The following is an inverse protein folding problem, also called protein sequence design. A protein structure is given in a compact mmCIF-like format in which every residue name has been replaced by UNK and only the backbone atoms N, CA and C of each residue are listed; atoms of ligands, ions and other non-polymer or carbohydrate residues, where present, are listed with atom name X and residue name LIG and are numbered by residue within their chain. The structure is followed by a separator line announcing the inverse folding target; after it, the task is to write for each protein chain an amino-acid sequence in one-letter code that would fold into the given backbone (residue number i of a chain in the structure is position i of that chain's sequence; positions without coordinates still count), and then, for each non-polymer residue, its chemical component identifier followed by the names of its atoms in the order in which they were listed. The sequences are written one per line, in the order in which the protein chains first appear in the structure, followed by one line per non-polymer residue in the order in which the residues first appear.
data_IF_188491570139
#
_entry.id   IF_188491570139
#
_cell.length_a   1.000
_cell.length_b   1.000
_cell.length_c   1.000
_cell.angle_alpha   90.00
_cell.angle_beta   90.00
_cell.angle_gamma   90.00
#
_symmetry.space_group_name_H-M   'P 1'
#
loop_
_entity.id
_entity.type
_entity.pdbx_description
1 polymer ?
#
# COMPACT_ATOMS: atom_id res chain seq x y z
N UNK A 1 -29.52 -6.17 -26.02
CA UNK A 1 -28.32 -6.95 -24.93
C UNK A 1 -28.02 -6.37 -24.05
N UNK A 2 -27.50 -6.01 -22.74
CA UNK A 2 -26.50 -5.45 -22.12
C UNK A 2 -25.22 -6.99 -21.87
N UNK A 3 -24.17 -6.91 -22.53
CA UNK A 3 -23.35 -7.70 -21.78
C UNK A 3 -23.58 -7.36 -20.51
N UNK A 4 -23.55 -8.65 -19.98
CA UNK A 4 -23.05 -8.83 -17.95
C UNK A 4 -21.57 -9.17 -18.25
N UNK A 5 -20.90 -7.98 -17.58
CA UNK A 5 -19.16 -7.67 -18.04
C UNK A 5 -19.30 -8.49 -16.60
N UNK A 6 -19.29 -9.74 -16.52
CA UNK A 6 -18.23 -10.19 -15.45
C UNK A 6 -17.22 -9.42 -14.94
N UNK A 7 -17.10 -9.10 -14.00
CA UNK A 7 -16.22 -8.62 -13.03
C UNK A 7 -14.86 -9.40 -12.91
N UNK A 8 -13.56 -9.66 -13.52
CA UNK A 8 -12.85 -10.36 -12.82
C UNK A 8 -12.10 -10.72 -11.72
N UNK A 9 -12.41 -11.73 -10.97
CA UNK A 9 -12.00 -12.32 -9.45
C UNK A 9 -10.99 -11.44 -8.62
N UNK A 10 -9.68 -11.09 -9.85
CA UNK A 10 -8.81 -10.40 -9.28
C UNK A 10 -8.88 -8.90 -9.04
N UNK A 11 -10.05 -8.13 -9.73
CA UNK A 11 -10.38 -6.93 -9.62
C UNK A 11 -11.27 -6.80 -8.12
N UNK A 12 -11.97 -8.12 -7.95
CA UNK A 12 -13.30 -7.80 -6.96
C UNK A 12 -12.27 -8.12 -5.77
N UNK A 13 -10.91 -8.83 -5.66
CA UNK A 13 -9.85 -8.69 -4.34
C UNK A 13 -9.16 -7.54 -4.23
N UNK A 14 -9.12 -6.69 -5.48
CA UNK A 14 -8.47 -5.26 -5.57
C UNK A 14 -9.45 -3.88 -5.12
N UNK A 15 -10.99 -4.23 -5.49
CA UNK A 15 -12.06 -3.26 -4.85
C UNK A 15 -12.34 -3.64 -3.47
N UNK A 16 -12.56 -5.03 -2.87
CA UNK A 16 -12.67 -5.59 -1.86
C UNK A 16 -11.69 -4.64 -0.84
N UNK A 17 -10.44 -5.02 -1.04
CA UNK A 17 -9.12 -4.43 -0.23
C UNK A 17 -9.61 -2.90 -0.32
N UNK A 18 -9.88 -2.06 -0.74
CA UNK A 18 -10.11 -0.49 -0.87
C UNK A 18 -11.24 -0.36 -0.26
N UNK A 19 -12.18 -1.24 -0.45
CA UNK A 19 -13.39 -0.99 0.81
C UNK A 19 -13.51 -1.04 1.77
N UNK A 20 -12.45 -2.09 2.60
CA UNK A 20 -11.80 -2.51 3.71
C UNK A 20 -11.39 -1.61 4.28
N UNK A 21 -10.11 -0.57 3.80
CA UNK A 21 -9.47 0.48 3.99
C UNK A 21 -10.59 1.67 3.86
N UNK A 22 -11.24 2.03 3.22
CA UNK A 22 -12.62 3.03 3.82
C UNK A 22 -13.67 2.59 4.91
N UNK A 23 -13.97 1.51 5.00
CA UNK A 23 -14.99 1.14 5.93
C UNK A 23 -14.12 1.36 7.40
N UNK A 24 -12.67 1.03 7.33
CA UNK A 24 -11.65 0.89 8.62
C UNK A 24 -11.52 2.64 9.07
N UNK A 25 -11.04 2.98 8.09
CA UNK A 25 -10.98 4.81 7.60
C UNK A 25 -12.68 5.50 8.67
N UNK A 26 -13.29 5.12 8.44
CA UNK A 26 -15.09 5.72 8.51
C UNK A 26 -15.17 4.98 10.08
N UNK A 27 -15.18 3.90 10.43
CA UNK A 27 -14.94 3.44 11.82
C UNK A 27 -13.88 4.31 12.96
N UNK A 28 -13.14 4.55 12.56
CA UNK A 28 -11.89 4.91 13.49
C UNK A 28 -12.30 6.50 13.20
N UNK A 29 -13.12 7.02 12.21
CA UNK A 29 -13.64 8.62 12.28
C UNK A 29 -14.70 8.84 13.02
N UNK A 30 -15.68 7.79 13.33
CA UNK A 30 -16.48 7.93 13.61
C UNK A 30 -16.66 7.99 15.19
N UNK A 31 -15.39 6.59 15.56
CA UNK A 31 -15.37 6.58 17.01
C UNK A 31 -14.60 7.72 17.69
N UNK A 32 -13.49 8.63 16.81
CA UNK A 32 -12.44 9.04 17.54
C UNK A 32 -12.70 10.63 17.10
N UNK A 33 -13.73 11.14 15.77
CA UNK A 33 -13.48 12.47 15.41
C UNK A 33 -14.61 13.46 15.61
N UNK A 34 -15.84 12.15 14.93
CA UNK A 34 -17.34 13.03 14.75
C UNK A 34 -17.97 13.69 16.19
N UNK A 35 -17.75 13.13 17.41
CA UNK A 35 -18.13 13.95 18.39
C UNK A 35 -17.79 15.56 18.17
N UNK A 36 -16.37 15.45 17.71
CA UNK A 36 -15.84 16.76 18.00
C UNK A 36 -16.93 17.82 16.89
N UNK A 37 -17.72 17.77 15.54
CA UNK A 37 -18.18 18.15 14.74
C UNK A 37 -19.44 19.18 15.43
N UNK A 38 -19.81 18.47 16.70
CA UNK A 38 -20.65 19.40 16.92
C UNK A 38 -20.35 20.17 18.36
N UNK A 39 -18.79 20.07 18.31
CA UNK A 39 -17.69 20.93 19.44
C UNK A 39 -16.91 22.13 18.56
N UNK A 40 -17.22 22.76 17.79
CA UNK A 40 -16.38 23.43 17.20
C UNK A 40 -15.40 24.78 17.97
N UNK A 41 -15.61 24.95 19.60
CA UNK A 41 -15.19 25.90 20.41
C UNK A 41 -14.20 24.46 20.92
N UNK A 42 -13.88 23.36 21.08
CA UNK A 42 -13.67 22.30 21.34
C UNK A 42 -11.73 22.87 21.72
N UNK A 43 -11.44 23.12 22.62
CA UNK A 43 -9.98 23.63 23.44
C UNK A 43 -8.80 22.11 22.78
N UNK A 44 -7.63 21.99 22.56
CA UNK A 44 -6.66 21.14 22.30
C UNK A 44 -6.86 19.93 23.54
N UNK A 45 -6.86 20.12 24.52
CA UNK A 45 -6.78 18.96 25.64
C UNK A 45 -8.21 17.99 25.73
N UNK A 46 -9.00 18.84 24.89
CA UNK A 46 -10.11 17.92 24.97
C UNK A 46 -9.86 17.14 23.68
N UNK A 47 -9.85 17.59 22.44
CA UNK A 47 -9.16 16.24 21.11
C UNK A 47 -7.99 15.45 20.69
N UNK A 48 -6.88 16.15 21.82
CA UNK A 48 -5.73 15.55 21.28
C UNK A 48 -5.18 14.15 21.34
N UNK A 49 -5.80 13.12 22.31
CA UNK A 49 -5.67 12.32 22.16
C UNK A 49 -6.50 10.91 21.05
N UNK A 50 -7.67 11.97 21.18
CA UNK A 50 -8.24 11.20 19.77
C UNK A 50 -8.11 11.76 18.61
N UNK A 51 -7.34 12.68 18.33
CA UNK A 51 -6.68 12.71 16.96
C UNK A 51 -5.40 11.87 16.65
N UNK A 52 -4.98 11.87 17.73
CA UNK A 52 -3.36 10.94 17.57
C UNK A 52 -4.00 9.29 17.18
N UNK A 53 -5.13 8.84 17.79
CA UNK A 53 -5.52 7.64 18.10
C UNK A 53 -6.04 7.36 16.74
N UNK A 54 -6.64 8.10 16.08
CA UNK A 54 -7.39 8.67 14.56
C UNK A 54 -6.39 8.65 13.85
N UNK A 55 -5.41 9.49 13.67
CA UNK A 55 -4.39 9.24 12.45
C UNK A 55 -3.70 7.92 12.62
N UNK A 56 -2.73 7.31 14.08
CA UNK A 56 -2.06 5.99 14.25
C UNK A 56 -3.11 4.80 13.45
N UNK A 57 -4.57 5.04 14.17
CA UNK A 57 -5.40 3.98 13.53
C UNK A 57 -5.55 4.00 12.41
N UNK A 58 -5.77 5.10 11.80
CA UNK A 58 -5.80 5.32 10.15
C UNK A 58 -4.47 5.14 9.44
N UNK A 59 -3.30 4.79 10.00
CA UNK A 59 -1.82 5.19 9.70
C UNK A 59 -1.86 3.54 9.47
N UNK A 60 -2.04 2.66 10.24
CA UNK A 60 -2.15 1.41 9.67
C UNK A 60 -2.96 0.64 9.15
N UNK A 61 -4.00 1.27 8.95
CA UNK A 61 -5.21 1.01 7.93
C UNK A 61 -4.95 1.31 6.87
N UNK A 62 -3.83 2.68 6.73
CA UNK A 62 -3.35 2.18 4.97
C UNK A 62 -2.00 1.39 5.18
N UNK A 63 -1.66 1.23 5.83
CA UNK A 63 -0.47 -0.26 5.64
C UNK A 63 -0.70 -1.31 5.27
N UNK A 64 -1.67 -1.67 5.42
CA UNK A 64 -2.54 -2.75 5.76
C UNK A 64 -2.72 -3.10 4.13
N UNK A 65 -3.85 -1.67 3.54
CA UNK A 65 -3.90 -1.49 2.40
C UNK A 65 -3.51 -2.02 0.94
N UNK A 66 -2.35 -1.33 1.25
CA UNK A 66 -0.73 -1.34 0.56
C UNK A 66 -0.14 -2.75 0.28
N UNK A 67 0.24 -2.86 1.22
CA UNK A 67 0.35 -4.30 1.62
C UNK A 67 -0.82 -5.14 1.01
N UNK A 68 -1.47 -5.38 1.38
CA UNK A 68 -3.03 -6.31 0.14
C UNK A 68 -2.54 -5.86 -0.96
N UNK A 69 -2.70 -4.80 -1.32
CA UNK A 69 -2.87 -4.81 -3.07
C UNK A 69 -1.90 -5.08 -3.57
N UNK A 70 -0.18 -5.00 -3.16
CA UNK A 70 0.80 -5.55 -3.58
C UNK A 70 0.76 -6.35 -3.72
N UNK A 71 0.50 -7.70 -2.86
CA UNK A 71 0.20 -9.21 -2.34
C UNK A 71 -0.98 -9.58 -3.97
N UNK A 72 -1.90 -8.84 -3.78
CA UNK A 72 -2.60 -9.71 -4.93
C UNK A 72 -1.93 -8.99 -6.28
N UNK A 73 -1.42 -7.84 -6.34
CA UNK A 73 -1.03 -7.37 -7.61
C UNK A 73 0.25 -8.71 -8.28
N UNK A 74 1.12 -9.02 -7.33
CA UNK A 74 2.30 -10.10 -7.10
C UNK A 74 1.46 -11.51 -7.81
N UNK A 75 0.35 -11.78 -7.37
CA UNK A 75 0.09 -13.06 -7.42
C UNK A 75 -0.79 -13.19 -9.09
N UNK A 76 -0.98 -11.83 -9.38
CA UNK A 76 -1.45 -11.88 -10.71
C UNK A 76 -0.17 -12.41 -11.53
N UNK A 77 0.36 -11.30 -11.20
CA UNK A 77 2.00 -11.13 -12.20
C UNK A 77 2.60 -12.96 -12.42
N UNK A 78 2.53 -13.13 -11.19
CA UNK A 78 2.97 -14.67 -10.97
C UNK A 78 2.20 -15.55 -12.01
N UNK A 79 0.88 -15.16 -12.13
CA UNK A 79 -0.40 -16.49 -12.39
C UNK A 79 -0.33 -16.20 -13.85
N UNK A 80 -0.45 -14.59 -14.21
CA UNK A 80 -0.16 -14.49 -15.73
C UNK A 80 0.82 -15.19 -16.33
N UNK A 81 1.56 -15.17 -15.89
CA UNK A 81 2.88 -15.71 -16.48
C UNK A 81 2.89 -17.54 -16.58
N UNK A 82 2.63 -18.18 -15.12
CA UNK A 82 2.55 -19.59 -15.81
C UNK A 82 1.46 -20.08 -16.20
N UNK A 83 0.68 -19.54 -16.21
CA UNK A 83 -0.82 -20.00 -16.88
C UNK A 83 -0.99 -19.39 -18.73
N UNK A 84 -0.74 -18.40 -18.59
CA UNK A 84 -0.91 -17.64 -20.02
C UNK A 84 0.51 -17.29 -20.62
N UNK A 85 1.31 -17.60 -20.01
CA UNK A 85 3.23 -16.64 -20.33
C UNK A 85 2.93 -15.24 -20.86
N UNK A 86 2.23 -14.49 -20.22
CA UNK A 86 2.32 -13.36 -20.23
C UNK A 86 3.27 -12.09 -19.60
N UNK A 87 3.54 -11.16 -20.38
CA UNK A 87 4.56 -10.09 -19.67
C UNK A 87 3.94 -8.87 -19.67
N UNK A 88 3.79 -8.55 -18.20
CA UNK A 88 3.84 -6.75 -18.48
C UNK A 88 4.79 -6.14 -17.76
N UNK A 89 4.57 -4.89 -18.31
CA UNK A 89 5.60 -3.61 -17.15
C UNK A 89 5.95 -4.45 -15.75
N UNK A 90 4.68 -4.67 -14.67
CA UNK A 90 4.73 -5.29 -13.51
C UNK A 90 5.69 -6.59 -13.81
N UNK A 91 5.55 -7.47 -14.89
CA UNK A 91 6.38 -8.81 -14.52
C UNK A 91 7.52 -8.07 -14.60
N UNK A 92 7.97 -7.34 -15.99
CA UNK A 92 9.51 -6.68 -16.13
C UNK A 92 10.08 -6.33 -14.84
N UNK A 93 9.53 -5.47 -14.23
CA UNK A 93 9.94 -4.49 -13.02
C UNK A 93 10.31 -5.39 -11.97
N UNK A 94 9.20 -6.30 -11.44
CA UNK A 94 8.92 -7.65 -10.49
C UNK A 94 10.07 -8.30 -10.85
N UNK A 95 10.77 -8.91 -11.67
CA UNK A 95 11.53 -9.81 -12.49
C UNK A 95 12.88 -8.77 -12.06
N UNK A 96 13.31 -7.69 -12.74
CA UNK A 96 14.11 -6.83 -12.29
C UNK A 96 14.82 -6.25 -10.59
N UNK A 97 13.29 -6.01 -9.97
CA UNK A 97 13.62 -5.90 -8.73
C UNK A 97 13.97 -6.75 -7.55
N UNK A 98 13.79 -8.18 -7.98
CA UNK A 98 13.60 -9.02 -6.59
C UNK A 98 14.35 -10.56 -7.46
N UNK A 99 14.94 -10.24 -8.52
CA UNK A 99 15.90 -11.66 -9.10
C UNK A 99 17.18 -10.88 -9.33
N UNK A 100 18.14 -11.62 -9.09
CA UNK A 100 19.49 -11.18 -9.83
C UNK A 100 20.12 -11.60 -10.91
N UNK A 101 21.24 -11.47 -11.61
CA UNK A 101 21.75 -11.81 -12.77
C UNK A 101 22.16 -13.00 -12.19
N UNK A 102 22.07 -14.04 -12.65
CA UNK A 102 23.03 -15.88 -12.70
C UNK A 102 22.79 -15.88 -14.03
N UNK A 103 23.98 -16.37 -14.33
CA UNK A 103 24.54 -16.82 -15.26
C UNK A 103 24.04 -18.47 -15.19
N UNK A 104 23.42 -18.68 -16.62
CA UNK A 104 22.78 -19.99 -17.05
C UNK A 104 23.70 -21.33 -17.58
N UNK A 105 24.95 -20.58 -17.95
CA UNK A 105 26.23 -21.99 -18.27
C UNK A 105 26.74 -22.44 -16.56
N UNK A 106 26.68 -23.63 -17.02
CA UNK A 106 27.71 -24.27 -15.70
C UNK A 106 28.31 -25.62 -16.63
N UNK A 107 29.43 -25.24 -16.27
CA UNK A 107 30.16 -26.55 -16.85
C UNK A 107 30.58 -27.76 -16.57
N UNK A 108 29.99 -27.91 -14.94
CA UNK A 108 29.71 -28.88 -14.48
C UNK A 108 28.39 -29.43 -14.56
N UNK A 109 27.56 -29.41 -15.11
CA UNK A 109 26.41 -29.92 -15.52
C UNK A 109 25.70 -29.86 -16.87
N UNK A 110 25.34 -31.08 -17.24
CA UNK A 110 25.29 -31.20 -18.93
C UNK A 110 23.46 -31.76 -18.18
N UNK A 111 23.13 -30.49 -17.91
CA UNK A 111 21.42 -30.63 -17.97
C UNK A 111 20.34 -29.25 -18.69
N UNK A 112 19.56 -30.02 -19.70
CA UNK A 112 18.84 -29.55 -20.45
C UNK A 112 17.98 -28.55 -19.28
N UNK A 113 17.94 -27.65 -19.30
CA UNK A 113 16.59 -26.88 -18.55
C UNK A 113 16.18 -26.07 -19.43
N UNK A 114 14.55 -26.37 -19.27
CA UNK A 114 13.60 -26.05 -19.86
C UNK A 114 13.20 -24.35 -19.47
N UNK A 115 13.24 -23.82 -20.38
CA UNK A 115 13.13 -21.72 -20.39
C UNK A 115 12.27 -21.74 -19.52
N UNK A 116 11.05 -22.19 -19.59
CA UNK A 116 9.79 -22.07 -19.26
C UNK A 116 9.80 -22.35 -17.70
N UNK A 117 10.60 -23.41 -16.88
CA UNK A 117 11.23 -24.02 -15.87
C UNK A 117 11.81 -22.96 -14.80
N UNK A 118 12.74 -23.05 -15.59
CA UNK A 118 13.78 -21.46 -15.14
C UNK A 118 13.05 -20.22 -14.97
N UNK A 119 12.73 -19.84 -15.32
CA UNK A 119 11.58 -18.54 -15.45
C UNK A 119 10.49 -19.04 -14.17
N UNK A 120 9.69 -19.94 -14.31
CA UNK A 120 8.56 -20.25 -13.21
C UNK A 120 9.41 -20.19 -11.72
N UNK A 121 10.05 -21.23 -11.33
CA UNK A 121 10.94 -21.27 -10.33
C UNK A 121 11.50 -20.11 -9.78
N UNK A 122 11.98 -19.10 -10.94
CA UNK A 122 12.71 -17.71 -10.16
C UNK A 122 11.67 -16.57 -10.10
N UNK A 123 10.43 -16.97 -10.74
CA UNK A 123 9.28 -15.88 -10.52
C UNK A 123 8.65 -16.82 -8.45
N UNK A 124 8.26 -18.02 -8.91
CA UNK A 124 8.28 -18.51 -7.51
C UNK A 124 8.78 -18.26 -6.38
N UNK A 125 10.41 -18.29 -6.60
CA UNK A 125 11.61 -17.69 -5.53
C UNK A 125 11.07 -16.53 -5.42
N UNK A 126 10.77 -15.83 -6.26
CA UNK A 126 11.25 -14.33 -5.82
C UNK A 126 9.54 -13.65 -5.20
N UNK A 127 8.62 -14.64 -5.55
CA UNK A 127 7.56 -14.33 -4.70
C UNK A 127 7.22 -14.84 -3.43
N UNK A 128 8.04 -15.75 -2.72
CA UNK A 128 8.15 -15.98 -1.54
C UNK A 128 9.03 -14.81 -0.57
N UNK A 129 10.23 -14.36 -1.87
CA UNK A 129 11.31 -13.72 -0.78
C UNK A 129 10.29 -12.06 -0.38
N UNK A 130 9.43 -11.80 -1.51
CA UNK A 130 8.96 -10.55 -1.73
C UNK A 130 7.71 -10.45 -0.73
N UNK A 131 6.97 -11.62 -0.68
CA UNK A 131 5.86 -11.57 0.14
C UNK A 131 6.84 -11.40 2.24
N UNK A 132 7.61 -12.30 2.39
CA UNK A 132 8.12 -12.02 3.56
C UNK A 132 8.79 -10.58 3.80
N UNK A 133 9.16 -10.02 2.72
CA UNK A 133 9.34 -9.07 3.00
C UNK A 133 8.57 -7.58 3.17
N UNK A 134 7.06 -7.77 2.98
CA UNK A 134 6.31 -7.02 3.02
C UNK A 134 5.52 -7.50 4.55
N UNK A 135 5.51 -8.83 4.93
CA UNK A 135 4.99 -8.74 6.45
C UNK A 135 5.32 -8.21 7.81
N UNK A 136 6.44 -7.15 7.31
CA UNK A 136 7.33 -6.85 8.39
C UNK A 136 7.28 -5.18 8.63
N UNK A 137 6.32 -5.17 9.87
CA UNK A 137 5.94 -3.47 9.91
C UNK A 137 7.20 -2.75 9.59
N UNK A 138 6.65 -1.41 8.93
CA UNK A 138 7.57 -0.97 8.10
C UNK A 138 7.10 0.87 7.99
N UNK A 139 5.53 0.81 8.38
CA UNK A 139 4.71 1.76 8.34
C UNK A 139 4.71 2.70 7.17
N UNK A 140 3.41 3.01 7.00
CA UNK A 140 2.81 3.44 5.91
C UNK A 140 3.69 4.89 5.87
N UNK A 141 4.48 5.05 4.51
CA UNK A 141 4.99 6.73 4.28
C UNK A 141 5.82 6.54 3.00
N UNK A 142 6.12 7.29 2.26
CA UNK A 142 6.68 7.20 0.88
C UNK A 142 7.73 6.32 0.26
N UNK A 143 9.00 6.16 1.77
CA UNK A 143 9.58 5.03 1.02
C UNK A 143 8.88 3.69 1.26
N UNK A 144 8.10 3.19 1.65
CA UNK A 144 8.04 2.11 2.34
C UNK A 144 6.93 1.59 0.90
N UNK A 145 5.80 2.86 0.72
CA UNK A 145 5.04 2.45 -0.57
C UNK A 145 6.07 2.42 -1.75
N UNK A 146 7.25 3.19 -1.99
CA UNK A 146 8.31 3.22 -3.06
C UNK A 146 8.37 1.55 -3.11
N UNK A 147 8.90 1.15 -1.64
CA UNK A 147 9.55 -0.40 -1.71
C UNK A 147 8.73 -1.38 -1.98
N UNK A 148 7.37 -1.34 -1.58
CA UNK A 148 6.32 -2.07 -1.91
C UNK A 148 5.37 -2.16 -3.06
N UNK A 149 5.69 -1.13 -3.97
CA UNK A 149 4.59 -0.19 -5.37
C UNK A 149 5.45 -0.20 -6.44
N UNK A 150 6.58 -0.01 -6.70
CA UNK A 150 7.78 0.00 -7.87
C UNK A 150 7.55 -0.81 -8.31
N UNK A 151 8.30 -2.38 -7.42
CA UNK A 151 8.09 -3.95 -8.03
C UNK A 151 7.18 -4.30 -9.23
N UNK A 152 5.93 -3.31 -9.00
CA UNK A 152 4.62 -3.81 -9.62
C UNK A 152 4.62 -2.93 -10.79
N UNK A 153 5.26 -1.81 -11.36
CA UNK A 153 5.28 -1.06 -11.80
C UNK A 153 4.09 0.12 -11.69
N UNK A 154 4.22 0.37 -10.51
CA UNK A 154 2.31 1.26 -9.80
C UNK A 154 3.09 2.37 -8.99
N UNK A 155 3.21 3.74 -10.02
CA UNK A 155 3.70 4.84 -9.59
C UNK A 155 3.07 5.58 -8.94
N UNK A 156 3.37 6.11 -7.38
CA UNK A 156 2.38 6.95 -6.50
C UNK A 156 2.58 8.22 -7.24
N UNK A 157 1.37 8.78 -7.01
CA UNK A 157 1.01 10.23 -7.42
C UNK A 157 2.33 11.46 -6.42
N UNK A 158 2.59 12.51 -7.60
CA UNK A 158 3.58 13.28 -7.03
C UNK A 158 3.04 14.71 -6.73
N UNK A 159 1.42 14.32 -6.87
CA UNK A 159 1.09 15.66 -6.08
C UNK A 159 1.21 16.17 -5.18
N UNK A 160 1.67 17.38 -4.81
CA UNK A 160 2.61 18.14 -3.66
C UNK A 160 1.65 18.56 -2.66
N UNK A 161 0.53 18.17 -2.53
CA UNK A 161 -0.83 18.55 -1.44
C UNK A 161 -0.61 16.92 -0.84
N UNK A 162 -1.39 15.92 -1.59
CA UNK A 162 -1.05 14.35 -1.07
C UNK A 162 -0.11 14.13 -0.13
N UNK A 163 1.41 14.45 -1.03
CA UNK A 163 2.38 14.27 -0.55
C UNK A 163 2.88 14.80 0.73
N UNK A 164 2.12 16.10 0.49
CA UNK A 164 2.34 16.98 2.28
C UNK A 164 1.55 15.74 3.22
N UNK A 165 0.20 16.07 2.97
CA UNK A 165 -0.98 15.14 3.82
C UNK A 165 -0.20 13.49 4.29
N UNK A 166 0.05 12.86 3.41
CA UNK A 166 1.18 11.79 3.47
C UNK A 166 2.08 11.96 4.69
N UNK A 167 2.94 12.91 4.50
CA UNK A 167 4.04 13.11 5.47
C UNK A 167 3.64 13.89 7.07
N UNK A 168 2.76 14.57 7.28
CA UNK A 168 1.98 14.82 8.01
C UNK A 168 1.42 13.48 8.70
N UNK A 169 0.77 12.73 8.28
CA UNK A 169 0.34 11.49 8.83
C UNK A 169 1.42 10.37 9.48
N UNK A 170 1.91 10.63 8.47
CA UNK A 170 3.82 9.69 9.22
C UNK A 170 4.31 10.11 10.56
N UNK A 171 3.95 12.27 10.27
CA UNK A 171 4.70 12.52 11.30
C UNK A 171 3.85 12.40 12.97
N UNK A 172 3.03 12.11 12.57
CA UNK A 172 2.00 11.95 13.74
C UNK A 172 2.03 10.82 14.31
N UNK A 173 2.74 9.59 13.46
CA UNK A 173 3.57 8.12 14.01
C UNK A 173 4.34 8.59 15.03
N UNK A 174 5.62 9.08 14.26
CA UNK A 174 6.62 9.52 14.53
C UNK A 174 7.03 10.13 15.75
N UNK A 175 5.78 11.08 16.29
CA UNK A 175 6.19 12.20 17.00
C UNK A 175 5.90 11.19 18.54
N UNK A 176 5.10 10.18 18.39
CA UNK A 176 4.93 8.88 19.63
C UNK A 176 5.64 8.57 19.70
N UNK A 177 7.01 8.16 19.37
CA UNK A 177 8.17 7.49 19.36
C UNK A 177 9.09 8.08 20.69
N UNK A 178 9.59 9.81 19.92
CA UNK A 178 10.62 10.60 20.45
C UNK A 178 10.07 11.22 21.69
N UNK A 179 8.60 11.63 22.08
CA UNK A 179 8.50 12.17 23.25
C UNK A 179 8.34 12.37 24.47
N UNK A 180 9.20 11.48 25.17
CA UNK A 180 9.16 11.14 26.46
C UNK A 180 10.41 12.08 26.73
N UNK A 181 10.83 12.29 25.86
CA UNK A 181 12.70 13.55 26.70
C UNK A 181 12.19 14.87 26.48
N UNK A 182 11.14 15.64 25.52
CA UNK A 182 11.06 17.41 25.30
C UNK A 182 9.71 17.87 26.32
N UNK A 183 10.21 17.84 27.81
CA UNK A 183 9.07 18.64 28.12
C UNK A 183 9.29 20.16 28.46
N UNK A 184 9.22 20.71 27.25
CA UNK A 184 9.28 22.09 26.92
C UNK A 184 8.42 22.40 25.99
N UNK A 185 8.37 21.62 25.07
CA UNK A 185 7.80 22.64 23.81
C UNK A 185 6.29 21.79 23.61
N UNK A 186 5.39 21.72 24.02
CA UNK A 186 4.09 21.28 23.56
C UNK A 186 3.36 21.81 21.63
N UNK A 187 4.34 20.98 20.90
CA UNK A 187 3.94 21.46 19.40
C UNK A 187 2.22 21.26 19.09
N UNK A 188 1.72 22.48 18.75
CA UNK A 188 0.20 22.09 18.90
C UNK A 188 -0.20 21.04 18.39
N UNK A 189 -1.40 20.38 18.89
CA UNK A 189 -2.19 18.93 18.21
C UNK A 189 -2.86 19.61 17.03
N UNK A 190 -2.61 19.21 16.00
CA UNK A 190 -3.44 19.26 15.15
C UNK A 190 -4.88 19.11 15.03
N UNK A 191 -5.70 20.00 14.70
CA UNK A 191 -7.19 20.24 15.19
C UNK A 191 -8.02 19.06 14.48
N UNK A 192 -9.43 18.25 14.84
CA UNK A 192 -10.08 17.26 14.04
C UNK A 192 -10.32 17.10 12.52
N UNK A 193 -10.61 18.92 12.45
CA UNK A 193 -10.68 18.82 11.02
C UNK A 193 -9.36 18.53 10.11
N UNK A 194 -8.35 19.24 10.80
CA UNK A 194 -7.48 18.86 9.88
C UNK A 194 -6.40 18.03 9.41
N UNK A 195 -6.83 16.96 10.91
CA UNK A 195 -6.62 15.59 11.17
C UNK A 195 -7.74 14.74 9.46
N UNK A 196 -9.10 14.43 9.72
CA UNK A 196 -9.67 14.88 9.20
C UNK A 196 -9.27 15.28 7.39
N UNK A 197 -8.66 15.87 7.21
CA UNK A 197 -8.39 16.56 5.39
C UNK A 197 -6.96 15.68 5.49
N UNK A 198 -6.10 15.44 5.66
CA UNK A 198 -5.11 14.41 6.15
C UNK A 198 -5.19 13.09 5.75
N UNK A 199 -6.01 12.82 6.52
CA UNK A 199 -6.34 11.06 6.36
C UNK A 199 -7.24 11.17 4.74
N UNK A 200 -8.09 12.16 4.25
CA UNK A 200 -9.00 11.92 3.00
C UNK A 200 -8.21 12.21 1.87
N UNK A 201 -7.13 13.07 2.00
CA UNK A 201 -6.11 12.77 1.45
C UNK A 201 -4.98 11.78 1.10
N UNK A 202 -5.10 11.04 1.94
CA UNK A 202 -4.47 9.54 1.92
C UNK A 202 -5.37 8.60 1.45
N UNK A 203 -6.79 8.69 1.35
CA UNK A 203 -7.38 7.85 1.16
C UNK A 203 -7.51 8.18 -0.87
N UNK A 204 -7.83 9.88 -0.71
CA UNK A 204 -7.84 9.47 -2.26
C UNK A 204 -6.29 9.15 -2.99
N UNK A 205 -4.92 9.47 -2.31
CA UNK A 205 -4.04 8.70 -2.67
C UNK A 205 -3.62 7.02 -2.90
N UNK A 206 -4.69 6.09 -1.84
CA UNK A 206 -4.98 4.83 -2.21
C UNK A 206 -5.97 4.81 -2.88
N UNK A 207 -6.93 5.79 -3.95
CA UNK A 207 -7.98 5.35 -4.88
C UNK A 207 -6.79 5.73 -6.09
N UNK A 208 -6.02 6.42 -6.29
CA UNK A 208 -5.44 6.52 -7.07
C UNK A 208 -4.10 5.22 -7.57
N UNK A 209 -4.08 4.56 -6.65
CA UNK A 209 -3.06 3.02 -6.30
C UNK A 209 -3.78 2.00 -6.75
N UNK A 210 -5.26 2.19 -6.46
CA UNK A 210 -6.15 1.39 -6.67
C UNK A 210 -6.37 0.87 -8.23
N UNK A 211 -6.80 2.40 -9.03
CA UNK A 211 -6.82 2.76 -10.52
C UNK A 211 -5.46 2.09 -11.21
N UNK A 212 -4.57 2.03 -10.98
CA UNK A 212 -3.43 1.78 -11.10
C UNK A 212 -3.00 0.41 -11.11
N UNK A 213 -3.17 -0.51 -9.97
CA UNK A 213 -3.12 -1.46 -9.52
C UNK A 213 -4.08 -2.39 -10.36
N UNK A 214 -5.77 -2.14 -10.77
CA UNK A 214 -6.76 -2.41 -11.78
C UNK A 214 -5.68 -2.94 -13.41
N UNK A 215 -5.22 -1.57 -13.80
CA UNK A 215 -4.63 -1.45 -15.22
C UNK A 215 -3.37 -2.82 -15.02
N UNK A 216 -2.72 -2.70 -13.80
CA UNK A 216 -1.91 -4.13 -14.00
C UNK A 216 -2.57 -5.57 -13.71
N UNK A 217 -3.78 -5.69 -13.78
CA UNK A 217 -4.36 -7.15 -13.26
C UNK A 217 -5.74 -6.95 -14.23
N UNK A 218 -5.30 -6.01 -15.59
CA UNK A 218 -6.64 -6.62 -16.64
C UNK A 218 -6.12 -7.64 -17.38
N UNK A 219 -7.56 -8.73 -17.72
CA UNK A 219 -7.29 -9.48 -18.68
C UNK A 219 -7.14 -8.75 -20.28
N UNK A 220 -6.08 -9.12 -21.10
CA UNK A 220 -6.32 -8.97 -22.52
C UNK A 220 -6.75 -10.28 -23.09
#
# INVERSE_FOLDING_TARGET
MSKLVVVPKRMVNLEQAYAYLCMAVDEVYDKFLLKYESMPLAGPNLFRLDVKAYCVLCHAAFEEYIERISLIVLNCVVDDYIYTRRVNDSTMMFIHSQINFQSLYNEDKDEIIQVFDYVRKKLELAKDIFSRSVNTNHGFGLKYMSKVLTPFAIDISKDANLMNSLVMLTGERGFHAHKTLERGNVKDTIGPEIAFDIVFDCLVLCEDILNKAKYKVKPH
#
